data_IF_539108809836
#
_entry.id   IF_539108809836
#
_cell.length_a   1.000
_cell.length_b   1.000
_cell.length_c   1.000
_cell.angle_alpha   90.00
_cell.angle_beta   90.00
_cell.angle_gamma   90.00
#
_symmetry.space_group_name_H-M   'P 1'
#
loop_
_entity.id
_entity.type
_entity.pdbx_description
1 polymer ?
#
# COMPACT_ATOMS: atom_id res chain seq x y z
N UNK A 1 48.72 12.09 43.41
CA UNK A 1 47.20 12.20 43.25
C UNK A 1 47.04 12.67 41.78
N UNK A 2 47.15 11.83 41.01
CA UNK A 2 46.68 12.17 39.19
C UNK A 2 46.53 11.01 38.49
N UNK A 3 45.28 10.45 39.07
CA UNK A 3 45.02 9.71 37.74
C UNK A 3 43.28 9.55 37.37
N UNK A 4 42.44 10.49 38.53
CA UNK A 4 41.12 10.13 38.53
C UNK A 4 40.58 10.74 37.48
N UNK A 5 40.51 11.97 37.16
CA UNK A 5 40.41 12.88 35.63
C UNK A 5 39.81 12.10 34.27
N UNK A 6 40.70 10.63 34.16
CA UNK A 6 40.67 10.42 33.03
C UNK A 6 39.70 9.44 32.83
N UNK A 7 39.22 8.82 34.02
CA UNK A 7 38.12 8.04 34.05
C UNK A 7 36.98 8.59 33.85
N UNK A 8 36.77 9.50 34.91
CA UNK A 8 35.09 10.85 34.92
C UNK A 8 34.88 11.12 33.60
N UNK A 9 36.64 11.57 32.61
CA UNK A 9 35.62 11.66 31.28
C UNK A 9 35.07 10.74 30.47
N UNK A 10 36.12 9.27 30.78
CA UNK A 10 35.15 8.33 29.87
C UNK A 10 34.61 7.62 30.39
N UNK A 11 33.80 7.67 31.59
CA UNK A 11 32.71 7.37 32.19
C UNK A 11 31.37 8.22 31.78
N UNK A 12 31.67 9.90 31.63
CA UNK A 12 31.04 10.67 30.82
C UNK A 12 30.42 10.54 29.39
N UNK A 13 31.73 10.20 29.01
CA UNK A 13 31.38 9.78 27.17
C UNK A 13 30.97 8.51 27.20
N UNK A 14 30.81 7.82 27.75
CA UNK A 14 29.87 6.44 27.78
C UNK A 14 28.36 6.60 28.39
N UNK A 15 27.93 7.18 29.51
CA UNK A 15 26.83 7.83 29.67
C UNK A 15 26.53 8.13 28.58
N UNK A 16 26.56 9.91 28.09
CA UNK A 16 26.03 10.52 26.84
C UNK A 16 26.13 9.63 25.75
N UNK A 17 26.67 8.75 25.82
CA UNK A 17 26.86 7.85 23.92
C UNK A 17 25.08 6.67 24.43
N UNK A 18 24.97 6.23 25.55
CA UNK A 18 23.74 5.14 26.19
C UNK A 18 22.84 6.08 26.32
N UNK A 19 22.56 7.76 26.61
CA UNK A 19 21.53 8.11 26.39
C UNK A 19 20.99 8.81 25.40
N UNK A 20 21.99 9.31 24.58
CA UNK A 20 22.15 9.26 23.19
C UNK A 20 21.02 8.45 22.37
N UNK A 21 21.68 7.21 22.50
CA UNK A 21 21.02 6.09 22.12
C UNK A 21 19.45 5.58 22.63
N UNK A 22 19.37 5.99 23.45
CA UNK A 22 17.69 5.92 24.24
C UNK A 22 16.79 7.04 23.91
N UNK A 23 17.70 7.88 23.67
CA UNK A 23 16.37 8.93 22.89
C UNK A 23 15.80 8.67 21.00
N UNK A 24 16.15 7.78 20.81
CA UNK A 24 15.83 7.56 19.43
C UNK A 24 14.15 7.21 19.65
N UNK A 25 13.79 7.12 20.44
CA UNK A 25 12.66 6.47 20.69
C UNK A 25 11.84 5.35 20.54
N UNK A 26 13.01 4.40 19.96
CA UNK A 26 12.56 2.80 18.96
C UNK A 26 11.97 1.67 20.88
N UNK A 27 10.58 2.02 19.99
CA UNK A 27 9.94 0.32 21.18
C UNK A 27 9.95 -0.85 20.38
N UNK A 28 9.84 -1.79 20.77
CA UNK A 28 9.76 -3.01 20.39
C UNK A 28 8.24 -2.98 19.68
N UNK A 29 8.00 -3.41 18.54
CA UNK A 29 6.39 -2.97 17.59
C UNK A 29 6.10 -4.24 18.31
N UNK A 30 4.89 -4.23 19.16
CA UNK A 30 4.75 -5.31 19.84
C UNK A 30 3.35 -5.95 18.54
N UNK A 31 2.36 -6.70 18.80
CA UNK A 31 1.69 -7.24 18.08
C UNK A 31 0.71 -5.61 17.41
N UNK A 32 0.06 -6.47 16.22
CA UNK A 32 -0.95 -5.40 15.94
C UNK A 32 -2.03 -5.21 17.03
N UNK A 33 -2.09 -3.94 17.47
CA UNK A 33 -2.80 -3.60 18.18
C UNK A 33 -4.94 -3.49 17.32
N UNK A 34 -4.75 -4.86 17.15
CA UNK A 34 -6.58 -4.70 16.22
C UNK A 34 -7.48 -4.85 17.15
N UNK A 35 -8.64 -4.03 16.67
CA UNK A 35 -9.54 -3.81 17.83
C UNK A 35 -10.33 -4.92 18.11
N UNK A 36 -11.01 -4.90 18.88
CA UNK A 36 -11.81 -6.62 19.89
C UNK A 36 -12.81 -6.41 18.59
N UNK A 37 -13.76 -5.53 18.03
CA UNK A 37 -14.53 -5.97 16.94
C UNK A 37 -13.99 -7.02 15.98
N UNK A 38 -12.88 -6.62 15.46
CA UNK A 38 -11.90 -7.14 14.15
C UNK A 38 -11.48 -8.41 14.82
N UNK A 39 -11.58 -8.96 16.03
CA UNK A 39 -10.44 -10.34 16.53
C UNK A 39 -10.87 -11.35 16.01
N UNK A 40 -12.36 -11.69 15.48
CA UNK A 40 -13.28 -12.42 15.18
C UNK A 40 -13.25 -12.10 13.89
N UNK A 41 -13.58 -12.15 12.37
CA UNK A 41 -14.10 -11.81 11.31
C UNK A 41 -14.41 -13.10 9.81
N UNK A 42 -15.21 -12.54 9.22
CA UNK A 42 -15.27 -14.03 7.99
C UNK A 42 -14.64 -13.15 6.82
N UNK A 43 -14.07 -14.06 6.03
CA UNK A 43 -13.61 -13.56 4.58
C UNK A 43 -14.17 -14.42 3.83
N UNK A 44 -14.31 -13.30 2.81
CA UNK A 44 -15.47 -13.29 1.76
C UNK A 44 -14.21 -12.72 0.38
N UNK A 45 -14.23 -13.16 -0.68
CA UNK A 45 -12.90 -12.85 -2.09
C UNK A 45 -14.16 -13.11 -3.65
N UNK A 46 -13.67 -12.46 -4.35
CA UNK A 46 -13.53 -12.47 -5.24
C UNK A 46 -13.83 -13.88 -6.21
N UNK A 47 -12.68 -14.39 -5.66
CA UNK A 47 -11.88 -15.78 -5.65
C UNK A 47 -11.82 -17.08 -4.86
N UNK A 48 -12.28 -17.53 -4.03
CA UNK A 48 -12.37 -18.17 -2.91
C UNK A 48 -10.75 -19.45 -3.07
N UNK A 49 -10.19 -19.81 -4.32
CA UNK A 49 -9.72 -20.54 -4.39
C UNK A 49 -7.84 -19.77 -5.10
N UNK A 50 -8.02 -18.46 -5.20
CA UNK A 50 -6.68 -17.29 -5.64
C UNK A 50 -5.69 -17.87 -4.56
N UNK A 51 -4.46 -17.69 -5.19
CA UNK A 51 -2.96 -17.67 -4.26
C UNK A 51 -3.01 -16.56 -3.15
N UNK A 52 -3.94 -15.44 -3.66
CA UNK A 52 -4.18 -14.23 -2.90
C UNK A 52 -5.00 -14.38 -1.70
N UNK A 53 -6.11 -14.68 -1.97
CA UNK A 53 -6.99 -15.34 -0.88
C UNK A 53 -6.37 -16.38 -0.05
N UNK A 54 -5.79 -17.10 -0.03
CA UNK A 54 -4.84 -17.94 0.88
C UNK A 54 -3.95 -17.45 1.87
N UNK A 55 -3.14 -16.36 1.15
CA UNK A 55 -2.41 -15.34 1.97
C UNK A 55 -2.56 -14.61 2.52
N UNK A 56 -3.95 -13.76 2.34
CA UNK A 56 -4.60 -13.06 3.19
C UNK A 56 -5.09 -13.80 4.59
N UNK A 57 -5.68 -15.12 4.14
CA UNK A 57 -6.76 -15.71 5.74
C UNK A 57 -5.38 -16.76 6.16
N UNK A 58 -3.71 -16.61 5.35
CA UNK A 58 -3.00 -17.00 6.52
C UNK A 58 -2.47 -15.91 7.43
N UNK A 59 -2.08 -14.59 6.51
CA UNK A 59 -1.76 -13.54 7.47
C UNK A 59 -2.69 -13.47 8.28
N UNK A 60 -4.01 -13.26 8.23
CA UNK A 60 -5.00 -13.07 9.26
C UNK A 60 -4.60 -13.82 10.57
N UNK A 61 -4.71 -14.97 10.27
CA UNK A 61 -4.16 -16.13 11.38
C UNK A 61 -2.74 -16.05 11.83
N UNK A 62 -2.24 -15.07 11.51
CA UNK A 62 -0.38 -15.43 12.15
C UNK A 62 -0.79 -13.82 12.89
N UNK A 63 -1.65 -12.83 12.79
CA UNK A 63 -2.02 -11.67 13.53
C UNK A 63 -2.98 -12.37 14.51
N UNK A 64 -3.08 -13.72 15.12
CA UNK A 64 -4.36 -14.03 16.00
C UNK A 64 -5.90 -13.67 15.70
N UNK A 65 -6.13 -13.55 14.63
CA UNK A 65 -7.28 -13.30 13.76
C UNK A 65 -8.20 -14.40 13.70
N UNK A 66 -9.30 -14.68 14.48
CA UNK A 66 -10.57 -16.23 14.33
C UNK A 66 -10.99 -15.59 13.23
N UNK A 67 -11.21 -16.55 11.72
CA UNK A 67 -11.88 -16.63 11.21
C UNK A 67 -12.72 -17.84 11.12
N UNK A 68 -14.10 -17.16 10.57
CA UNK A 68 -15.51 -17.92 10.52
C UNK A 68 -16.22 -17.74 9.52
N UNK A 69 -17.52 -18.38 9.77
CA UNK A 69 -18.22 -18.80 8.49
C UNK A 69 -19.17 -17.09 8.67
N UNK A 70 -19.27 -16.42 7.12
CA UNK A 70 -20.44 -15.13 7.11
C UNK A 70 -21.32 -15.46 7.87
N UNK A 71 -21.77 -14.65 9.02
CA UNK A 71 -22.98 -14.45 9.29
C UNK A 71 -23.66 -12.67 9.51
N UNK A 72 -24.65 -12.38 9.80
CA UNK A 72 -24.64 -11.23 8.89
C UNK A 72 -24.50 -10.33 10.64
N UNK A 73 -24.15 -10.90 12.18
CA UNK A 73 -23.42 -10.34 13.35
C UNK A 73 -21.91 -10.55 13.31
N UNK A 74 -21.23 -10.60 11.71
CA UNK A 74 -20.00 -11.32 11.84
C UNK A 74 -19.31 -10.25 10.89
N UNK A 75 -18.29 -9.36 11.11
CA UNK A 75 -17.60 -8.56 10.49
C UNK A 75 -16.99 -8.95 9.07
N UNK A 76 -16.98 -8.51 8.24
CA UNK A 76 -16.57 -9.26 6.72
C UNK A 76 -15.44 -8.37 6.42
N UNK A 77 -14.69 -9.05 5.92
CA UNK A 77 -13.77 -8.69 4.56
C UNK A 77 -13.80 -9.58 3.43
N UNK A 78 -14.14 -8.45 2.57
CA UNK A 78 -14.70 -9.44 0.74
C UNK A 78 -13.06 -8.13 -0.13
N UNK A 79 -12.26 -9.65 -0.63
CA UNK A 79 -12.13 -9.29 -1.39
C UNK A 79 -12.35 -9.17 -2.63
N UNK A 80 -12.13 -7.90 -3.09
CA UNK A 80 -12.94 -7.48 -4.49
C UNK A 80 -12.42 -7.50 -5.95
N UNK A 81 -10.49 -7.35 -5.89
CA UNK A 81 -9.99 -7.75 -6.96
C UNK A 81 -8.76 -7.62 -6.18
N UNK A 82 -8.00 -8.28 -7.36
CA UNK A 82 -6.40 -8.16 -7.20
C UNK A 82 -6.06 -8.11 -9.05
N UNK A 83 -5.35 -7.04 -9.46
CA UNK A 83 -4.97 -7.07 -10.61
C UNK A 83 -3.12 -6.86 -10.89
N UNK A 84 -2.15 -7.02 -11.21
CA UNK A 84 -1.18 -6.59 -11.61
C UNK A 84 -0.82 -6.04 -12.85
N UNK A 85 -0.09 -4.93 -13.22
CA UNK A 85 0.21 -4.16 -14.04
C UNK A 85 1.78 -3.92 -14.58
N UNK A 86 1.85 -3.58 -15.42
CA UNK A 86 3.52 -3.45 -16.19
C UNK A 86 3.75 -2.29 -16.64
N UNK A 87 4.80 -1.32 -16.49
CA UNK A 87 5.12 -0.24 -17.34
C UNK A 87 6.99 -0.59 -17.84
N UNK A 88 6.93 0.19 -18.57
CA UNK A 88 8.80 0.39 -18.73
C UNK A 88 9.07 1.29 -18.11
N UNK A 89 10.55 1.32 -17.59
CA UNK A 89 11.22 2.53 -16.84
C UNK A 89 12.54 3.07 -17.57
N UNK A 90 12.87 1.81 -17.90
CA UNK A 90 13.94 2.75 -18.84
C UNK A 90 14.29 2.04 -19.97
N UNK A 91 15.17 2.74 -20.79
CA UNK A 91 15.34 2.08 -22.11
C UNK A 91 16.83 1.55 -22.40
N UNK A 92 17.35 0.51 -23.25
CA UNK A 92 18.60 0.44 -23.62
C UNK A 92 18.34 1.15 -24.85
N UNK A 93 20.03 1.49 -25.48
CA UNK A 93 20.64 2.26 -26.24
C UNK A 93 19.70 1.80 -27.34
N UNK A 94 18.92 0.38 -27.76
CA UNK A 94 18.85 -0.19 -28.97
C UNK A 94 16.76 0.28 -28.36
N UNK A 95 16.77 0.71 -27.94
CA UNK A 95 15.19 1.39 -27.74
C UNK A 95 14.26 0.33 -27.31
N UNK A 96 15.18 -0.95 -26.81
CA UNK A 96 14.23 -2.26 -25.87
C UNK A 96 14.23 -1.62 -24.35
N UNK A 97 13.34 -1.87 -23.49
CA UNK A 97 13.02 -2.00 -22.33
C UNK A 97 14.01 -2.99 -21.60
N UNK A 98 14.91 -1.47 -20.58
CA UNK A 98 15.68 -1.75 -19.69
C UNK A 98 15.35 -2.32 -18.31
N UNK A 99 14.63 -1.58 -17.91
CA UNK A 99 13.99 -1.89 -16.48
C UNK A 99 12.34 -1.90 -16.75
N UNK A 100 11.75 -2.23 -16.09
CA UNK A 100 10.21 -2.61 -15.98
C UNK A 100 10.01 -2.26 -14.24
N UNK A 101 8.57 -1.71 -14.15
CA UNK A 101 7.83 -1.68 -13.22
C UNK A 101 6.30 -2.73 -13.05
N UNK A 102 6.87 -3.22 -12.07
CA UNK A 102 5.58 -4.25 -12.04
C UNK A 102 4.57 -3.34 -10.72
N UNK A 103 3.17 -3.29 -10.65
CA UNK A 103 2.70 -2.90 -10.05
C UNK A 103 0.88 -3.64 -9.79
N UNK A 104 1.20 -4.46 -8.05
CA UNK A 104 0.05 -5.25 -7.48
C UNK A 104 -0.49 -3.78 -7.43
N UNK A 105 -1.82 -4.09 -7.21
CA UNK A 105 -3.47 -3.42 -7.03
C UNK A 105 -4.24 -4.26 -6.21
N UNK A 106 -4.39 -4.05 -5.61
CA UNK A 106 -5.71 -5.17 -4.75
C UNK A 106 -6.85 -3.95 -4.09
N UNK A 107 -7.83 -4.53 -4.29
CA UNK A 107 -9.34 -3.70 -3.72
C UNK A 107 -9.77 -4.95 -2.88
N UNK A 108 -9.98 -4.17 -1.53
CA UNK A 108 -10.77 -4.77 -0.51
C UNK A 108 -11.99 -4.19 -0.27
N UNK A 109 -12.98 -4.25 0.73
CA UNK A 109 -13.69 -4.06 1.39
C UNK A 109 -13.69 -4.42 2.94
N UNK A 110 -14.36 -3.66 4.13
CA UNK A 110 -14.08 -4.25 5.37
C UNK A 110 -15.64 -3.67 5.75
N UNK A 111 -16.40 -4.50 6.01
CA UNK A 111 -17.79 -4.64 6.90
C UNK A 111 -18.07 -4.54 8.39
N UNK A 112 -18.55 -3.74 8.81
CA UNK A 112 -18.58 -3.84 10.32
C UNK A 112 -19.97 -3.62 10.87
N UNK A 113 -20.49 -5.16 11.10
CA UNK A 113 -22.42 -4.76 12.28
C UNK A 113 -22.39 -3.81 12.64
N UNK A 114 -23.53 -3.12 12.04
CA UNK A 114 -23.74 -1.39 12.86
C UNK A 114 -22.78 -0.68 12.67
N UNK A 115 -22.01 -0.49 11.99
CA UNK A 115 -21.16 0.56 11.91
C UNK A 115 -21.20 1.14 10.60
N UNK A 116 -21.15 0.18 9.90
CA UNK A 116 -20.74 0.53 8.22
C UNK A 116 -19.62 -0.12 7.62
N UNK A 117 -19.45 0.28 6.21
CA UNK A 117 -18.64 -0.53 5.31
C UNK A 117 -17.60 0.26 4.65
N UNK A 118 -16.24 -0.08 4.83
CA UNK A 118 -15.83 1.04 3.67
C UNK A 118 -14.63 0.02 3.30
N UNK A 119 -14.43 0.46 1.94
CA UNK A 119 -14.06 0.27 0.62
C UNK A 119 -12.05 0.65 0.93
N UNK A 120 -11.34 -0.43 0.94
CA UNK A 120 -9.77 0.56 0.71
C UNK A 120 -9.46 -0.33 -1.06
N UNK A 121 -7.90 0.57 -1.12
CA UNK A 121 -6.98 0.09 -2.12
C UNK A 121 -5.54 -0.07 -1.72
N UNK A 122 -5.11 -1.19 -2.29
CA UNK A 122 -3.36 -1.26 -1.64
C UNK A 122 -2.73 -1.55 -2.72
N UNK A 123 -1.63 -0.74 -2.85
CA UNK A 123 -0.92 -0.67 -4.51
C UNK A 123 0.69 -1.46 -3.63
N UNK A 124 1.43 -2.39 -4.23
CA UNK A 124 2.68 -3.10 -4.17
C UNK A 124 3.37 -2.59 -5.70
N UNK A 125 4.37 -1.88 -5.85
CA UNK A 125 5.45 -1.78 -6.95
C UNK A 125 6.53 -2.01 -6.08
N UNK A 126 7.47 -2.92 -7.45
CA UNK A 126 8.79 -3.36 -7.57
C UNK A 126 8.97 -3.26 -8.91
N UNK A 127 10.67 -2.91 -8.88
CA UNK A 127 11.37 -2.92 -10.75
C UNK A 127 11.96 -4.29 -10.69
N UNK A 128 12.02 -4.49 -11.89
CA UNK A 128 13.20 -5.27 -12.69
C UNK A 128 14.08 -5.27 -13.45
N UNK A 129 15.00 -5.45 -13.86
CA UNK A 129 15.68 -5.94 -15.10
C UNK A 129 15.14 -6.41 -16.07
N UNK A 130 14.85 -6.30 -17.51
CA UNK A 130 14.80 -7.02 -18.63
C UNK A 130 15.78 -7.49 -19.45
N UNK A 131 15.88 -8.76 -19.68
CA UNK A 131 16.74 -9.76 -20.74
C UNK A 131 16.06 -10.49 -21.72
N UNK A 132 16.04 -10.18 -22.71
CA UNK A 132 15.71 -11.09 -23.52
C UNK A 132 16.42 -12.42 -23.84
N UNK A 133 17.53 -12.51 -23.80
CA UNK A 133 18.55 -13.82 -23.81
C UNK A 133 18.01 -14.62 -22.64
N UNK A 134 16.92 -14.65 -21.62
CA UNK A 134 17.12 -15.17 -20.24
C UNK A 134 15.66 -14.87 -20.36
N UNK A 135 14.65 -14.69 -21.03
CA UNK A 135 13.08 -14.42 -20.65
C UNK A 135 12.38 -15.38 -20.15
N UNK A 136 13.04 -16.92 -20.22
CA UNK A 136 12.47 -17.49 -19.61
C UNK A 136 12.31 -17.80 -17.89
N UNK A 137 13.93 -17.16 -17.55
CA UNK A 137 14.33 -16.99 -16.02
C UNK A 137 13.90 -16.01 -15.46
N UNK A 138 13.73 -14.64 -16.65
CA UNK A 138 12.77 -13.72 -16.12
C UNK A 138 11.61 -13.52 -16.05
N UNK A 139 10.95 -14.80 -16.79
CA UNK A 139 9.75 -14.62 -16.24
C UNK A 139 9.19 -15.48 -14.66
N UNK A 140 10.01 -16.68 -14.20
CA UNK A 140 10.46 -17.10 -12.88
C UNK A 140 10.67 -16.07 -11.72
N UNK A 141 11.30 -15.42 -12.30
CA UNK A 141 11.59 -13.94 -11.30
C UNK A 141 10.77 -13.14 -11.26
N UNK A 142 9.50 -12.64 -12.15
CA UNK A 142 9.13 -11.96 -12.03
C UNK A 142 7.50 -12.64 -11.33
N UNK A 143 7.61 -13.54 -11.58
CA UNK A 143 6.35 -15.21 -11.00
C UNK A 143 6.54 -14.86 -9.37
N UNK A 144 8.12 -14.96 -9.17
CA UNK A 144 8.53 -15.13 -7.91
C UNK A 144 8.11 -13.60 -7.02
N UNK A 145 8.25 -12.74 -8.05
CA UNK A 145 8.29 -11.27 -7.21
C UNK A 145 6.91 -10.70 -6.93
N UNK A 146 5.98 -11.21 -8.10
CA UNK A 146 4.28 -11.28 -7.61
C UNK A 146 4.03 -11.65 -6.28
N UNK A 147 4.42 -13.16 -6.14
CA UNK A 147 4.48 -13.84 -4.55
C UNK A 147 5.06 -12.54 -3.54
N UNK A 148 6.05 -12.50 -3.94
CA UNK A 148 6.30 -11.70 -2.41
C UNK A 148 5.27 -10.34 -2.63
N UNK A 149 4.95 -9.75 -3.49
CA UNK A 149 4.39 -8.84 -3.39
C UNK A 149 2.84 -8.42 -2.49
N UNK A 150 2.38 -10.00 -3.42
CA UNK A 150 1.04 -10.54 -2.45
C UNK A 150 1.27 -10.92 -1.23
N UNK A 151 2.27 -10.77 -0.62
CA UNK A 151 2.82 -11.13 1.03
C UNK A 151 2.61 -10.01 1.82
N UNK A 152 3.18 -8.96 1.21
CA UNK A 152 3.32 -7.56 1.18
C UNK A 152 2.23 -7.01 1.42
N UNK A 153 1.32 -6.67 0.18
CA UNK A 153 -0.29 -6.07 0.18
C UNK A 153 -1.12 -6.95 1.00
N UNK A 154 -0.88 -8.16 1.72
CA UNK A 154 -1.75 -9.08 2.93
C UNK A 154 -1.52 -8.31 3.84
N UNK A 155 0.05 -8.22 4.21
CA UNK A 155 0.44 -7.96 5.39
C UNK A 155 0.26 -6.07 5.66
N UNK A 156 0.22 -5.74 4.68
CA UNK A 156 -0.42 -4.17 4.29
C UNK A 156 -2.17 -3.77 4.90
N UNK A 157 -2.73 -5.20 4.22
CA UNK A 157 -4.19 -5.06 4.92
C UNK A 157 -4.68 -4.92 6.21
N UNK A 158 -3.75 -6.72 7.36
CA UNK A 158 -4.04 -6.31 7.94
C UNK A 158 -3.68 -4.95 9.03
N UNK A 159 -2.48 -4.50 8.91
CA UNK A 159 -2.01 -3.19 9.80
C UNK A 159 -3.17 -2.58 8.97
N UNK A 160 -3.92 -2.22 7.76
CA UNK A 160 -4.82 -1.17 7.90
C UNK A 160 -6.44 -1.20 8.89
N UNK A 161 -6.15 -2.71 8.85
CA UNK A 161 -7.50 -3.20 10.37
C UNK A 161 -7.11 -2.50 11.18
N UNK A 162 -5.66 -2.75 11.64
CA UNK A 162 -5.56 -2.28 12.98
C UNK A 162 -5.74 -0.83 13.28
N UNK A 163 -5.48 -0.15 12.23
CA UNK A 163 -5.96 1.58 12.29
C UNK A 163 -7.38 1.80 12.14
N UNK A 164 -8.52 0.51 12.01
CA UNK A 164 -9.71 1.15 12.03
C UNK A 164 -10.35 1.13 13.37
N UNK A 165 -9.56 0.91 14.53
CA UNK A 165 -10.02 1.35 15.62
C UNK A 165 -10.36 2.53 15.90
N UNK A 166 -9.98 3.60 15.73
CA UNK A 166 -10.50 5.26 16.20
C UNK A 166 -11.52 5.63 15.23
N UNK A 167 -11.82 4.65 13.72
CA UNK A 167 -12.87 5.24 13.01
C UNK A 167 -14.29 4.13 14.44
N UNK A 168 -13.95 3.07 14.37
CA UNK A 168 -14.60 2.09 15.30
C UNK A 168 -15.88 2.83 16.42
N UNK A 169 -14.55 3.36 17.07
CA UNK A 169 -14.56 4.03 18.49
C UNK A 169 -15.70 4.94 17.99
N UNK A 170 -15.57 6.15 17.06
CA UNK A 170 -16.31 6.91 16.25
C UNK A 170 -17.27 6.85 15.93
N UNK A 171 -18.26 5.38 15.63
CA UNK A 171 -18.96 4.92 14.89
C UNK A 171 -19.31 4.80 13.68
N UNK A 172 -18.47 5.71 12.93
CA UNK A 172 -18.30 6.42 11.40
C UNK A 172 -17.14 5.02 10.37
N UNK A 173 -18.16 4.69 9.96
CA UNK A 173 -17.10 4.44 8.64
C UNK A 173 -17.60 4.46 7.51
N UNK A 174 -17.67 5.62 7.25
CA UNK A 174 -18.78 6.74 6.00
C UNK A 174 -17.40 6.74 4.75
N UNK A 175 -17.70 6.37 3.42
CA UNK A 175 -16.27 6.77 2.52
C UNK A 175 -16.31 8.08 2.65
N UNK A 176 -16.60 9.19 3.13
CA UNK A 176 -16.78 10.32 2.77
C UNK A 176 -15.91 11.50 3.82
N UNK A 177 -14.99 10.78 4.35
CA UNK A 177 -14.49 11.60 5.30
C UNK A 177 -12.48 11.38 4.11
N UNK A 178 -12.14 10.46 3.20
CA UNK A 178 -11.03 10.49 2.78
C UNK A 178 -11.21 11.64 1.62
N UNK A 179 -12.05 11.79 1.26
CA UNK A 179 -12.32 12.88 0.03
C UNK A 179 -11.88 14.25 0.44
N UNK A 180 -11.82 14.44 1.41
CA UNK A 180 -11.22 15.49 2.15
C UNK A 180 -9.28 15.95 2.29
N UNK A 181 -8.37 14.77 2.23
CA UNK A 181 -7.18 14.43 1.92
C UNK A 181 -6.83 14.45 0.86
N UNK A 182 -7.29 13.59 -0.05
CA UNK A 182 -7.10 13.93 -1.67
C UNK A 182 -7.77 15.34 -2.52
N UNK A 183 -8.33 16.59 -1.65
CA UNK A 183 -8.71 17.63 -1.97
C UNK A 183 -6.94 18.62 -1.79
N UNK A 184 -6.63 18.24 -1.13
CA UNK A 184 -5.77 18.76 -0.39
C UNK A 184 -3.96 18.31 -0.75
N UNK A 185 -4.16 17.46 -1.33
CA UNK A 185 -3.33 17.04 -1.71
C UNK A 185 -3.04 17.59 -3.20
N UNK A 186 -4.17 17.31 -3.98
CA UNK A 186 -4.37 18.01 -5.54
C UNK A 186 -3.75 19.51 -5.35
N UNK A 187 -4.49 20.69 -4.39
CA UNK A 187 -4.04 21.52 -4.50
C UNK A 187 -2.81 21.80 -4.58
N UNK A 188 -1.67 20.86 -3.86
CA UNK A 188 -0.01 21.15 -4.07
C UNK A 188 0.43 20.57 -5.44
N UNK A 189 -0.75 20.16 -6.67
CA UNK A 189 -0.03 19.58 -7.54
C UNK A 189 -0.40 20.73 -9.20
N UNK A 190 -0.70 22.19 -8.60
CA UNK A 190 -1.28 22.86 -9.50
C UNK A 190 -0.03 23.98 -10.56
N UNK A 191 1.28 23.11 -10.42
CA UNK A 191 2.45 23.99 -10.87
C UNK A 191 2.75 22.60 -12.36
N UNK A 192 2.08 22.79 -13.53
CA UNK A 192 2.14 23.07 -14.46
C UNK A 192 1.66 23.68 -15.32
N UNK A 193 1.94 24.68 -15.91
CA UNK A 193 1.54 25.49 -17.06
C UNK A 193 1.00 24.73 -18.47
N UNK A 194 -0.10 24.60 -18.70
CA UNK A 194 -0.07 23.91 -20.20
C UNK A 194 -0.76 24.90 -20.91
N UNK A 195 0.29 25.73 -21.82
CA UNK A 195 0.04 26.46 -22.97
C UNK A 195 -0.96 25.61 -23.84
N UNK A 196 -1.93 25.69 -24.51
CA UNK A 196 -3.20 25.22 -25.10
C UNK A 196 -2.63 26.76 -26.47
N UNK A 197 -1.98 25.88 -26.92
CA UNK A 197 -2.07 26.44 -28.65
C UNK A 197 -3.69 26.46 -29.49
N UNK A 198 -4.35 27.34 -29.39
CA UNK A 198 -5.55 27.19 -30.27
C UNK A 198 -5.13 27.53 -31.87
N UNK A 199 -5.45 25.85 -32.41
CA UNK A 199 -4.94 25.98 -33.79
C UNK A 199 -6.71 26.65 -34.39
N UNK A 200 -6.48 27.60 -34.82
CA UNK A 200 -7.54 28.92 -35.14
C UNK A 200 -7.92 28.02 -37.10
N UNK A 201 -8.83 27.16 -37.38
CA UNK A 201 -9.50 27.09 -38.86
C UNK A 201 -10.45 27.87 -39.39
N UNK A 202 -9.97 28.55 -39.84
CA UNK A 202 -11.10 29.85 -40.25
C UNK A 202 -12.41 29.15 -41.41
N UNK A 203 -13.21 29.42 -41.51
CA UNK A 203 -14.59 29.07 -41.81
C UNK A 203 -14.39 28.93 -43.36
N UNK A 204 -14.43 28.25 -44.08
CA UNK A 204 -14.67 28.06 -45.78
C UNK A 204 -15.17 29.44 -46.37
N UNK A 205 -14.94 30.36 -46.78
CA UNK A 205 -15.46 31.37 -47.48
C UNK A 205 -16.51 30.21 -48.77
N UNK A 206 -17.98 30.34 -48.54
CA UNK A 206 -18.65 30.44 -50.28
C UNK A 206 -18.17 31.34 -50.59
N UNK A 207 -18.26 31.55 -51.78
CA UNK A 207 -18.24 31.99 -52.92
C UNK A 207 -19.51 31.56 -54.44
N UNK A 208 -20.51 32.20 -53.75
CA UNK A 208 -21.36 32.18 -55.24
C UNK A 208 -21.27 32.59 -56.55
N UNK A 209 -21.77 32.12 -57.86
CA UNK A 209 -21.42 33.24 -59.14
C UNK A 209 -20.25 33.76 -59.50
N UNK A 210 -20.08 33.79 -61.01
CA UNK A 210 -20.97 33.81 -62.10
C UNK A 210 -20.61 32.75 -63.13
#
# INVERSE_FOLDING_TARGET
MRFTCSSILKLSLIFLSATLLSACGFHLRGDYDIPDELSKLSVTSYDQYSSFTRIVNRQLRMNEIEIVQPADNVPNIHLIKEGTSTRTLSLYQTTRAAEKELTLLVSYRVTIPQIGTKTFSTSVTRSYLDNPLTALAKSVERDMMEDEMRKLAATQIVRQMARLKASIQAGTMDEKADSKESDKAQKASETYQIDTIETHLEPSAQTKTE
#
